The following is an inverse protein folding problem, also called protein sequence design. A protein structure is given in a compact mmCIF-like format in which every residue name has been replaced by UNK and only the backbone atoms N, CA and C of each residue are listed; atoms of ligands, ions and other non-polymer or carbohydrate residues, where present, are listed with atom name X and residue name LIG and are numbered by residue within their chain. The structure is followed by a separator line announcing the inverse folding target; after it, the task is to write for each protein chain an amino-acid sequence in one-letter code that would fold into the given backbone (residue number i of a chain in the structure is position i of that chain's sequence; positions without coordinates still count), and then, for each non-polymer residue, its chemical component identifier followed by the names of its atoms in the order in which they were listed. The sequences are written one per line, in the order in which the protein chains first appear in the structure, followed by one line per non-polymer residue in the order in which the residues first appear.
data_IF_920806762497
#
_entry.id   IF_920806762497
#
_cell.length_a   1.000
_cell.length_b   1.000
_cell.length_c   1.000
_cell.angle_alpha   90.00
_cell.angle_beta   90.00
_cell.angle_gamma   90.00
#
_symmetry.space_group_name_H-M   'P 1'
#
loop_
_entity.id
_entity.type
_entity.pdbx_description
1 polymer ?
#
# COMPACT_ATOMS: atom_id res chain seq x y z
N UNK A 1 -29.93 52.34 -36.70
CA UNK A 1 -30.05 50.85 -37.00
C UNK A 1 -28.64 49.94 -37.17
N UNK A 2 -27.66 49.98 -36.10
CA UNK A 2 -26.57 49.00 -36.35
C UNK A 2 -26.49 47.63 -36.06
N UNK A 3 -26.49 47.12 -36.93
CA UNK A 3 -25.76 45.26 -36.99
C UNK A 3 -24.99 45.16 -36.02
N UNK A 4 -24.54 44.02 -34.79
CA UNK A 4 -23.40 44.14 -34.34
C UNK A 4 -22.67 42.91 -35.21
N UNK A 5 -21.50 43.59 -36.00
CA UNK A 5 -20.38 42.77 -36.33
C UNK A 5 -20.29 41.52 -35.42
N UNK A 6 -20.12 40.38 -36.09
CA UNK A 6 -20.08 39.16 -35.79
C UNK A 6 -18.64 38.79 -36.16
N UNK A 7 -17.71 38.94 -34.80
CA UNK A 7 -16.27 39.30 -34.55
C UNK A 7 -15.68 37.71 -35.06
N UNK A 8 -15.27 37.57 -36.18
CA UNK A 8 -14.84 36.13 -36.84
C UNK A 8 -13.38 36.01 -35.98
N UNK A 9 -13.12 34.96 -35.18
CA UNK A 9 -11.65 34.73 -34.16
C UNK A 9 -10.49 34.65 -35.15
N UNK A 10 -9.58 35.60 -34.87
CA UNK A 10 -8.64 35.93 -35.67
C UNK A 10 -7.38 34.36 -36.19
N UNK A 11 -7.09 34.02 -37.09
CA UNK A 11 -6.45 32.41 -37.73
C UNK A 11 -5.43 32.38 -37.10
N UNK A 12 -5.55 31.12 -36.11
CA UNK A 12 -4.53 31.29 -35.14
C UNK A 12 -4.81 30.98 -33.62
N UNK A 13 -6.14 31.39 -33.50
CA UNK A 13 -6.63 31.06 -31.91
C UNK A 13 -6.45 29.43 -31.41
N UNK A 14 -7.28 28.79 -32.57
CA UNK A 14 -7.48 26.90 -32.44
C UNK A 14 -6.14 26.73 -32.30
N UNK A 15 -4.91 27.19 -33.34
CA UNK A 15 -3.72 26.63 -33.18
C UNK A 15 -3.11 26.56 -31.49
N UNK A 16 -3.47 28.20 -30.73
CA UNK A 16 -2.69 28.31 -29.58
C UNK A 16 -3.28 27.91 -28.86
N UNK A 17 -4.54 27.32 -28.66
CA UNK A 17 -5.66 26.55 -28.20
C UNK A 17 -5.86 25.13 -27.78
N UNK A 18 -4.95 24.48 -28.95
CA UNK A 18 -4.60 23.23 -29.19
C UNK A 18 -3.18 23.27 -28.43
N UNK A 19 -2.33 24.28 -28.66
CA UNK A 19 -1.35 24.15 -28.25
C UNK A 19 -1.24 24.01 -26.68
N UNK A 20 -1.64 24.52 -26.30
CA UNK A 20 -2.07 25.15 -24.45
C UNK A 20 -2.97 23.89 -24.38
N UNK A 21 -3.52 23.24 -24.77
CA UNK A 21 -4.36 22.14 -23.98
C UNK A 21 -3.48 20.52 -24.08
N UNK A 22 -2.70 20.65 -25.00
CA UNK A 22 -1.46 19.48 -25.16
C UNK A 22 -0.15 20.05 -24.23
N UNK A 23 0.24 21.55 -23.87
CA UNK A 23 0.86 21.52 -23.02
C UNK A 23 0.32 21.22 -21.47
N UNK A 24 -1.28 21.53 -21.18
CA UNK A 24 -1.72 21.35 -19.82
C UNK A 24 -1.97 19.72 -19.49
N UNK A 25 -1.91 18.81 -20.20
CA UNK A 25 -2.64 17.47 -20.48
C UNK A 25 -0.79 16.75 -20.03
N UNK A 26 -0.23 17.33 -20.77
CA UNK A 26 1.03 16.72 -20.50
C UNK A 26 1.69 17.47 -19.44
N UNK A 27 1.64 18.38 -18.47
CA UNK A 27 1.80 18.39 -17.18
C UNK A 27 0.85 18.05 -16.20
N UNK A 28 -0.15 17.41 -16.72
CA UNK A 28 -1.17 16.99 -16.19
C UNK A 28 -0.56 15.50 -15.86
N UNK A 29 -0.11 14.75 -17.04
CA UNK A 29 0.14 13.40 -16.73
C UNK A 29 1.66 13.21 -15.94
N UNK A 30 2.63 14.48 -16.32
CA UNK A 30 4.08 14.50 -15.78
C UNK A 30 4.05 14.69 -14.04
N UNK A 31 2.85 15.23 -13.68
CA UNK A 31 2.67 15.91 -12.44
C UNK A 31 2.97 14.89 -11.07
N UNK A 32 2.51 13.60 -11.56
CA UNK A 32 2.82 12.48 -10.42
C UNK A 32 3.40 11.82 -10.30
N UNK A 33 4.51 11.87 -11.38
CA UNK A 33 5.65 11.43 -11.39
C UNK A 33 7.14 12.43 -10.74
N UNK A 34 6.62 13.51 -11.40
CA UNK A 34 7.53 14.72 -10.68
C UNK A 34 6.74 15.01 -8.45
N UNK A 35 6.09 14.18 -8.40
CA UNK A 35 5.38 14.62 -6.96
C UNK A 35 6.23 13.29 -6.33
N UNK A 36 5.99 12.13 -6.90
CA UNK A 36 6.92 11.03 -6.16
C UNK A 36 8.31 11.95 -6.42
N UNK A 37 9.06 12.09 -7.35
CA UNK A 37 10.40 11.98 -7.29
C UNK A 37 10.79 13.54 -5.94
N UNK A 38 9.89 14.39 -6.18
CA UNK A 38 10.20 15.85 -4.88
C UNK A 38 10.06 14.57 -3.69
N UNK A 39 8.82 14.26 -3.29
CA UNK A 39 8.79 13.63 -2.43
C UNK A 39 10.26 12.54 -1.82
N UNK A 40 10.64 11.74 -2.81
CA UNK A 40 12.04 10.96 -2.71
C UNK A 40 12.93 11.94 -2.28
N UNK A 41 13.12 12.95 -2.97
CA UNK A 41 14.31 13.89 -2.69
C UNK A 41 14.25 14.66 -1.25
N UNK A 42 13.25 15.20 -0.91
CA UNK A 42 12.99 15.72 0.33
C UNK A 42 13.01 14.54 1.49
N UNK A 43 12.63 13.40 1.20
CA UNK A 43 13.08 11.92 2.27
C UNK A 43 14.34 11.95 2.27
N UNK A 44 15.15 11.82 1.47
CA UNK A 44 16.42 11.47 1.45
C UNK A 44 17.20 13.02 1.64
N UNK A 45 16.90 13.80 1.83
CA UNK A 45 17.28 14.89 2.20
C UNK A 45 17.20 14.86 3.65
N UNK A 46 16.14 14.57 4.47
CA UNK A 46 15.74 14.82 5.80
C UNK A 46 15.94 13.36 6.13
N UNK A 47 16.14 12.66 5.53
CA UNK A 47 16.33 11.27 6.45
C UNK A 47 15.43 10.92 6.55
N UNK A 48 14.16 11.43 6.42
CA UNK A 48 12.44 10.71 6.52
C UNK A 48 12.45 9.64 5.77
N UNK A 49 11.63 9.14 6.41
CA UNK A 49 10.97 7.79 5.65
C UNK A 49 10.58 7.57 4.51
N UNK A 50 9.94 6.68 3.38
CA UNK A 50 9.30 6.38 1.93
C UNK A 50 8.73 5.76 2.19
N UNK A 51 7.42 6.58 2.17
CA UNK A 51 5.89 5.36 2.82
C UNK A 51 6.03 4.33 1.55
N UNK A 52 5.61 3.32 1.85
CA UNK A 52 5.46 1.56 0.93
C UNK A 52 6.43 0.79 1.21
N UNK A 53 7.75 1.31 1.50
CA UNK A 53 8.76 0.42 1.86
C UNK A 53 8.68 -0.57 2.54
N UNK A 54 8.11 -0.40 3.90
CA UNK A 54 7.64 -1.50 5.11
C UNK A 54 5.93 -1.85 4.61
N UNK A 55 6.07 -2.84 5.12
CA UNK A 55 4.36 -3.82 5.42
C UNK A 55 3.96 -4.43 6.60
N UNK A 56 2.93 -4.00 6.87
CA UNK A 56 2.50 -4.77 8.10
C UNK A 56 1.54 -5.57 7.68
N UNK A 57 2.12 -7.30 7.86
CA UNK A 57 1.62 -8.10 7.66
C UNK A 57 0.90 -8.92 8.37
N UNK A 58 -0.78 -9.22 8.65
CA UNK A 58 -1.83 -9.89 9.37
C UNK A 58 -2.01 -11.24 8.45
N UNK A 59 -1.62 -11.88 9.95
CA UNK A 59 -2.16 -13.79 10.05
C UNK A 59 -2.62 -14.16 11.32
N UNK A 60 -3.89 -14.72 10.98
CA UNK A 60 -4.79 -15.45 11.74
C UNK A 60 -3.92 -16.64 12.19
N UNK A 61 -3.57 -16.99 13.24
CA UNK A 61 -3.16 -18.42 13.30
C UNK A 61 -3.80 -19.29 14.73
N UNK A 62 -4.48 -20.26 14.17
CA UNK A 62 -5.52 -21.12 15.32
C UNK A 62 -4.38 -21.92 16.05
N UNK A 63 -4.50 -21.32 17.59
CA UNK A 63 -3.74 -21.67 18.95
C UNK A 63 -4.20 -23.55 19.19
N UNK A 64 -3.39 -24.29 19.19
CA UNK A 64 -3.32 -25.60 19.31
C UNK A 64 -4.15 -26.03 20.25
N UNK A 65 -3.83 -25.35 21.65
CA UNK A 65 -3.96 -25.61 22.86
C UNK A 65 -6.00 -25.54 22.75
N UNK A 66 -6.38 -23.83 22.92
CA UNK A 66 -8.06 -23.28 22.83
C UNK A 66 -7.90 -23.70 21.82
N UNK A 67 -7.89 -24.79 20.16
CA UNK A 67 -8.67 -25.96 19.58
C UNK A 67 -8.97 -26.71 19.98
N UNK A 68 -7.85 -27.56 20.81
CA UNK A 68 -8.24 -28.67 21.33
C UNK A 68 -8.91 -28.79 22.50
N UNK A 69 -9.29 -27.76 23.35
CA UNK A 69 -10.40 -27.47 24.27
C UNK A 69 -11.59 -27.45 24.32
N UNK A 70 -11.68 -26.18 23.03
CA UNK A 70 -13.01 -26.25 21.71
C UNK A 70 -13.77 -27.19 21.12
N UNK A 71 -13.23 -28.50 20.95
CA UNK A 71 -13.03 -29.39 20.04
C UNK A 71 -13.29 -30.57 21.53
N UNK A 72 -13.13 -30.49 22.37
CA UNK A 72 -13.52 -31.30 23.79
C UNK A 72 -14.76 -30.90 24.01
N UNK A 73 -15.53 -29.63 23.89
CA UNK A 73 -16.60 -28.89 24.37
C UNK A 73 -17.79 -29.60 22.94
N UNK A 74 -17.06 -29.89 22.02
CA UNK A 74 -17.86 -30.42 20.38
C UNK A 74 -18.81 -31.66 20.58
N UNK A 75 -19.35 -31.66 21.48
CA UNK A 75 -20.43 -32.64 20.93
C UNK A 75 -21.90 -32.54 20.99
N UNK A 76 -22.25 -31.18 20.65
CA UNK A 76 -23.58 -31.13 20.33
C UNK A 76 -23.97 -29.59 19.56
N UNK A 77 -23.74 -29.77 18.43
CA UNK A 77 -24.05 -28.94 17.08
C UNK A 77 -24.50 -27.64 17.37
N UNK A 78 -23.54 -26.94 17.77
CA UNK A 78 -23.60 -25.22 17.56
C UNK A 78 -22.55 -24.37 17.63
N UNK A 79 -22.13 -23.66 16.78
CA UNK A 79 -21.11 -22.06 16.44
C UNK A 79 -19.68 -22.85 16.97
N UNK A 80 -18.98 -23.01 16.35
CA UNK A 80 -17.83 -22.69 16.37
C UNK A 80 -16.97 -21.06 16.51
N UNK A 81 -16.51 -21.47 18.02
CA UNK A 81 -15.80 -20.23 18.43
C UNK A 81 -14.12 -20.73 19.03
N UNK A 82 -13.57 -20.57 17.72
CA UNK A 82 -12.11 -21.20 17.35
C UNK A 82 -11.40 -20.18 18.23
N UNK A 83 -10.64 -20.12 19.50
CA UNK A 83 -9.59 -19.00 19.50
C UNK A 83 -8.58 -18.83 18.60
N UNK A 84 -8.43 -17.81 17.77
CA UNK A 84 -7.24 -17.63 17.02
C UNK A 84 -6.33 -16.25 17.84
N UNK A 85 -4.81 -16.35 17.19
CA UNK A 85 -3.76 -15.56 17.40
C UNK A 85 -3.76 -14.54 16.17
N UNK A 86 -3.52 -13.48 16.55
CA UNK A 86 -3.85 -12.17 15.24
C UNK A 86 -2.22 -11.66 15.50
N UNK A 87 -0.97 -12.21 14.10
CA UNK A 87 -0.03 -12.02 14.25
C UNK A 87 0.34 -11.02 13.65
N UNK A 88 1.11 -9.57 13.74
CA UNK A 88 1.14 -8.55 13.61
C UNK A 88 2.98 -8.40 13.00
N UNK A 89 3.58 -9.63 11.55
CA UNK A 89 4.80 -9.12 11.13
C UNK A 89 4.99 -7.94 10.62
N UNK A 90 5.91 -6.94 11.03
CA UNK A 90 6.62 -6.09 10.11
C UNK A 90 7.61 -6.57 9.30
N UNK A 91 7.50 -6.48 7.77
CA UNK A 91 8.90 -6.76 6.56
C UNK A 91 8.92 -5.84 5.71
N UNK A 92 9.79 -5.49 4.63
CA UNK A 92 10.25 -5.08 3.79
C UNK A 92 8.76 -5.73 2.42
N UNK A 93 8.01 -4.55 2.02
CA UNK A 93 6.96 -4.76 1.27
C UNK A 93 7.77 -5.86 0.02
N UNK A 94 8.56 -5.73 -0.59
CA UNK A 94 9.21 -6.80 -1.30
C UNK A 94 9.41 -7.88 -1.14
N UNK A 95 9.45 -8.53 0.47
CA UNK A 95 9.57 -9.59 0.79
C UNK A 95 7.87 -10.09 1.39
N UNK A 96 6.92 -9.38 0.86
CA UNK A 96 5.46 -10.07 1.62
C UNK A 96 5.41 -11.07 1.03
N UNK A 97 5.44 -11.03 -0.48
CA UNK A 97 5.12 -12.15 -1.07
C UNK A 97 6.09 -13.82 -1.15
N UNK A 98 6.94 -13.47 -0.70
CA UNK A 98 7.71 -14.74 0.09
C UNK A 98 7.34 -14.85 1.37
N UNK A 99 6.80 -14.34 1.96
CA UNK A 99 6.36 -14.45 3.69
C UNK A 99 4.90 -15.01 3.17
N UNK A 100 4.64 -14.24 2.57
CA UNK A 100 3.13 -15.30 2.37
C UNK A 100 2.66 -16.40 2.03
N UNK A 101 3.62 -17.06 0.75
CA UNK A 101 4.19 -18.42 0.37
C UNK A 101 4.18 -19.08 1.53
N UNK A 102 5.08 -18.97 2.16
CA UNK A 102 5.63 -19.56 3.25
C UNK A 102 4.64 -19.82 4.26
N UNK A 103 3.76 -18.75 4.96
CA UNK A 103 2.75 -19.29 5.82
C UNK A 103 1.60 -19.93 5.34
N UNK A 104 1.46 -19.88 3.85
CA UNK A 104 0.29 -20.70 3.11
C UNK A 104 0.91 -22.02 3.25
N UNK A 105 2.23 -22.14 2.90
CA UNK A 105 2.60 -23.52 3.08
C UNK A 105 2.76 -24.43 4.63
N UNK A 106 3.37 -23.29 5.61
CA UNK A 106 3.12 -23.85 7.32
C UNK A 106 1.74 -23.78 7.69
N UNK A 107 0.76 -23.11 7.14
CA UNK A 107 -0.83 -23.11 8.49
C UNK A 107 -1.18 -24.56 7.72
N UNK A 108 -1.98 -24.58 9.24
CA UNK A 108 -2.79 -25.48 9.95
C UNK A 108 -3.89 -25.32 8.39
N UNK A 109 -4.60 -24.80 8.21
CA UNK A 109 -5.36 -24.41 7.71
C UNK A 109 -5.68 -24.19 5.66
N UNK A 110 -6.55 -24.98 5.06
CA UNK A 110 -5.98 -25.13 4.01
C UNK A 110 -6.20 -23.28 3.13
N UNK A 111 -7.23 -22.32 3.67
CA UNK A 111 -6.96 -21.21 3.16
C UNK A 111 -7.11 -20.28 4.63
N UNK A 112 -5.72 -19.86 4.77
CA UNK A 112 -5.48 -19.20 5.76
C UNK A 112 -5.50 -17.73 5.40
N UNK A 113 -6.10 -17.18 7.09
CA UNK A 113 -6.29 -15.31 6.29
C UNK A 113 -4.59 -14.87 6.58
N UNK A 114 -4.00 -14.63 5.36
CA UNK A 114 -3.13 -13.40 5.48
C UNK A 114 -3.18 -12.15 4.25
N UNK A 115 -2.85 -11.14 4.94
CA UNK A 115 -2.84 -9.38 3.76
C UNK A 115 -1.93 -8.87 4.47
N UNK A 116 -1.32 -7.47 3.87
CA UNK A 116 -0.89 -7.00 4.20
C UNK A 116 -1.27 -5.54 3.96
N UNK A 117 -0.70 -4.21 4.82
CA UNK A 117 -0.77 -3.33 4.80
C UNK A 117 0.01 -2.39 4.45
N UNK A 118 0.68 -1.54 3.40
CA UNK A 118 1.92 -0.94 3.27
C UNK A 118 2.05 0.36 4.47
N UNK A 119 3.07 0.51 5.20
CA UNK A 119 3.45 1.53 5.91
C UNK A 119 3.67 2.85 5.70
N UNK A 120 2.62 4.04 5.38
CA UNK A 120 2.99 4.90 5.02
C UNK A 120 3.83 6.17 5.71
N UNK A 121 3.71 6.22 7.17
CA UNK A 121 4.59 7.10 7.82
C UNK A 121 5.14 6.38 9.34
N UNK A 122 6.02 6.69 9.99
CA UNK A 122 6.28 6.36 11.24
C UNK A 122 7.41 6.69 11.68
N UNK A 123 7.77 6.80 13.01
CA UNK A 123 8.99 7.23 13.64
C UNK A 123 10.56 6.46 12.91
N UNK A 124 11.06 8.05 12.21
CA UNK A 124 12.22 7.59 11.44
C UNK A 124 13.61 6.86 12.55
N UNK A 125 13.56 6.34 13.57
CA UNK A 125 14.66 5.61 14.55
C UNK A 125 13.59 4.79 14.69
N UNK A 126 12.74 4.00 14.84
CA UNK A 126 12.19 3.19 14.77
C UNK A 126 12.17 2.14 13.18
N UNK A 127 11.73 3.39 12.10
CA UNK A 127 12.16 2.71 10.93
C UNK A 127 13.58 2.45 10.37
N UNK A 128 14.43 3.14 10.57
CA UNK A 128 15.75 2.66 11.18
C UNK A 128 16.24 1.33 11.41
N UNK A 129 16.41 1.52 12.60
CA UNK A 129 16.05 0.44 13.15
C UNK A 129 15.51 -1.45 12.76
N UNK A 130 14.22 -0.68 12.43
CA UNK A 130 13.74 -2.21 11.49
C UNK A 130 14.45 -2.62 10.45
N UNK A 131 15.14 -1.52 9.67
CA UNK A 131 15.86 -1.68 8.66
C UNK A 131 17.27 -2.09 8.48
N UNK A 132 17.71 -1.88 9.87
CA UNK A 132 19.02 -2.77 10.56
C UNK A 132 18.69 -4.12 10.87
N UNK A 133 17.60 -4.47 11.94
CA UNK A 133 17.17 -5.69 12.16
C UNK A 133 16.88 -6.74 10.84
N UNK A 134 16.97 -6.03 9.62
CA UNK A 134 16.40 -6.96 8.19
C UNK A 134 17.12 -7.20 7.47
N UNK A 135 18.49 -6.13 7.86
CA UNK A 135 19.68 -6.78 6.95
C UNK A 135 20.00 -8.01 6.75
N UNK A 136 20.22 -8.78 5.24
CA UNK A 136 20.84 -10.02 5.74
C UNK A 136 22.51 -10.59 6.19
N UNK A 137 22.51 -11.12 7.32
CA UNK A 137 24.22 -11.56 7.19
C UNK A 137 24.68 -11.85 6.13
#
# INVERSE_FOLDING_TARGET
MDRPESRCPPPGSLRLFVLACLLILTAVLTYPMLRTISLWFHSSLTRSYVSGTYSIVFVNYPNEQIARDVARYFWKGKIEESTEILLLIKTKTSKVSRLSTYMRLAHPFEIPEVFSIPMDQGDARYLKWLEEAMKEN
#
